data_IF_736444658938
#
_entry.id   IF_736444658938
#
_cell.length_a   1.000
_cell.length_b   1.000
_cell.length_c   1.000
_cell.angle_alpha   90.00
_cell.angle_beta   90.00
_cell.angle_gamma   90.00
#
_symmetry.space_group_name_H-M   'P 1'
#
loop_
_entity.id
_entity.type
_entity.pdbx_description
1 polymer ?
#
# COMPACT_ATOMS: atom_id res chain seq x y z
N UNK A 1 -2.44 -21.34 0.55
CA UNK A 1 -2.43 -20.83 -0.68
C UNK A 1 -1.26 -19.94 -0.93
N UNK A 2 -0.41 -20.22 -1.71
CA UNK A 2 0.66 -19.57 -2.13
C UNK A 2 0.41 -18.25 -2.75
N UNK A 3 0.91 -16.79 -2.48
CA UNK A 3 0.99 -15.80 -3.35
C UNK A 3 2.09 -16.03 -4.16
N UNK A 4 1.16 -15.90 -5.63
CA UNK A 4 2.16 -15.86 -6.68
C UNK A 4 2.18 -14.44 -7.17
N UNK A 5 2.80 -13.92 -7.31
CA UNK A 5 2.80 -12.49 -8.23
C UNK A 5 2.91 -12.64 -9.83
N UNK A 6 1.73 -12.62 -10.23
CA UNK A 6 0.86 -12.78 -11.33
C UNK A 6 1.85 -11.45 -12.71
N UNK A 7 2.63 -11.61 -13.84
CA UNK A 7 2.89 -10.99 -14.44
C UNK A 7 1.79 -11.01 -15.83
N UNK A 8 1.23 -9.84 -16.05
CA UNK A 8 0.47 -9.85 -16.94
C UNK A 8 0.93 -9.16 -18.41
N UNK A 9 0.65 -9.79 -18.94
CA UNK A 9 1.50 -9.95 -20.70
C UNK A 9 -0.15 -9.47 -21.91
N UNK A 10 -0.10 -8.45 -22.41
CA UNK A 10 -1.11 -8.19 -23.13
C UNK A 10 -0.27 -8.75 -24.77
N UNK A 11 -1.39 -9.11 -25.01
CA UNK A 11 -0.90 -9.64 -26.73
C UNK A 11 -1.41 -8.63 -28.14
N UNK A 12 -1.55 -7.50 -27.72
CA UNK A 12 -1.93 -6.77 -28.33
C UNK A 12 -0.89 -6.27 -29.46
N UNK A 13 0.36 -6.63 -29.37
CA UNK A 13 1.81 -6.41 -29.98
C UNK A 13 1.62 -7.27 -31.36
N UNK A 14 2.38 -7.42 -32.05
CA UNK A 14 2.52 -8.21 -33.79
C UNK A 14 2.87 -9.48 -32.70
N UNK A 15 2.67 -10.40 -33.28
CA UNK A 15 3.49 -11.99 -33.38
C UNK A 15 4.83 -11.90 -33.20
N UNK A 16 5.54 -11.85 -33.99
CA UNK A 16 7.12 -12.08 -33.65
C UNK A 16 7.28 -11.02 -32.13
N UNK A 17 6.73 -9.78 -31.62
CA UNK A 17 7.05 -9.61 -30.55
C UNK A 17 6.50 -10.08 -29.42
N UNK A 18 5.59 -10.65 -29.33
CA UNK A 18 4.98 -11.27 -28.40
C UNK A 18 5.78 -12.60 -28.11
N UNK A 19 6.16 -13.24 -29.03
CA UNK A 19 7.00 -14.51 -29.53
C UNK A 19 8.33 -14.05 -28.69
N UNK A 20 8.80 -13.01 -28.64
CA UNK A 20 10.15 -12.45 -28.00
C UNK A 20 10.17 -12.15 -26.88
N UNK A 21 9.15 -11.82 -26.40
CA UNK A 21 8.18 -11.75 -25.16
C UNK A 21 8.60 -12.79 -24.64
N UNK A 22 7.67 -13.63 -24.80
CA UNK A 22 7.31 -15.18 -23.85
C UNK A 22 8.72 -15.84 -23.53
N UNK A 23 9.62 -15.67 -24.95
CA UNK A 23 11.18 -16.34 -24.21
C UNK A 23 11.89 -15.92 -23.55
N UNK A 24 11.55 -14.59 -23.69
CA UNK A 24 12.76 -13.94 -22.41
C UNK A 24 12.28 -14.29 -21.28
N UNK A 25 10.99 -14.58 -20.79
CA UNK A 25 10.29 -14.76 -19.48
C UNK A 25 10.61 -16.02 -19.66
N UNK A 26 10.58 -16.91 -20.55
CA UNK A 26 11.01 -18.35 -20.72
C UNK A 26 12.68 -18.67 -19.99
N UNK A 27 13.23 -17.92 -20.43
CA UNK A 27 14.60 -17.81 -19.95
C UNK A 27 14.85 -17.41 -18.63
N UNK A 28 14.23 -16.70 -18.43
CA UNK A 28 13.93 -15.83 -16.50
C UNK A 28 13.69 -16.98 -15.77
N UNK A 29 12.80 -17.75 -15.70
CA UNK A 29 12.54 -18.79 -15.44
C UNK A 29 11.08 -18.38 -14.77
N UNK A 30 10.58 -17.26 -15.45
CA UNK A 30 9.41 -16.73 -14.78
C UNK A 30 7.93 -16.39 -15.66
N UNK A 31 8.21 -17.93 -16.57
CA UNK A 31 6.85 -17.73 -17.60
C UNK A 31 5.30 -18.31 -17.11
N UNK A 32 5.79 -19.53 -16.04
CA UNK A 32 4.97 -19.94 -15.49
C UNK A 32 3.95 -18.88 -13.87
N UNK A 33 4.85 -17.28 -14.25
CA UNK A 33 3.55 -16.80 -13.33
C UNK A 33 2.93 -15.50 -14.53
N UNK A 34 3.55 -15.91 -15.48
CA UNK A 34 2.57 -15.20 -16.78
C UNK A 34 1.04 -15.42 -17.11
N UNK A 35 0.25 -14.26 -17.09
CA UNK A 35 -0.92 -14.62 -17.43
C UNK A 35 -0.88 -13.17 -18.67
N UNK A 36 -1.60 -14.13 -19.51
CA UNK A 36 -1.26 -13.83 -20.84
C UNK A 36 -2.72 -13.34 -21.61
N UNK A 37 -3.15 -11.98 -21.80
CA UNK A 37 -4.89 -11.83 -22.23
C UNK A 37 -4.01 -11.63 -23.63
N UNK A 38 -5.40 -11.68 -24.37
CA UNK A 38 -5.38 -11.53 -26.39
C UNK A 38 -6.56 -12.40 -26.76
N UNK A 39 -7.00 -11.37 -27.85
CA UNK A 39 -8.31 -12.00 -28.26
C UNK A 39 -8.22 -13.07 -29.31
N UNK A 40 -9.06 -12.57 -30.59
CA UNK A 40 -8.63 -13.74 -31.59
C UNK A 40 -7.53 -13.22 -32.05
N UNK A 41 -6.65 -14.47 -31.79
CA UNK A 41 -5.14 -14.85 -32.04
C UNK A 41 -4.93 -16.04 -32.26
N UNK A 42 -5.76 -17.13 -32.73
CA UNK A 42 -4.34 -18.36 -32.27
C UNK A 42 -3.33 -19.05 -32.33
N UNK A 43 -2.32 -18.17 -33.19
CA UNK A 43 -0.99 -17.99 -33.04
C UNK A 43 -0.59 -17.60 -31.88
N UNK A 44 -0.61 -17.09 -31.16
CA UNK A 44 -0.49 -16.07 -29.99
C UNK A 44 -1.08 -16.92 -29.04
N UNK A 45 -2.05 -17.23 -28.90
CA UNK A 45 -2.61 -18.75 -27.47
C UNK A 45 -2.19 -19.31 -27.75
N UNK A 46 -1.44 -20.26 -29.07
CA UNK A 46 -0.99 -21.84 -29.08
C UNK A 46 0.55 -20.93 -28.98
N UNK A 47 0.90 -20.20 -29.05
CA UNK A 47 2.37 -20.16 -28.04
C UNK A 47 2.37 -19.26 -26.72
N UNK A 48 1.32 -18.76 -26.33
CA UNK A 48 1.34 -19.05 -25.21
C UNK A 48 1.24 -20.16 -24.13
N UNK A 49 0.29 -20.95 -24.73
CA UNK A 49 0.01 -22.52 -24.00
C UNK A 49 1.09 -23.74 -24.04
N UNK A 50 1.60 -23.71 -25.26
CA UNK A 50 2.78 -24.23 -25.60
C UNK A 50 4.05 -24.42 -25.30
N UNK A 51 4.13 -22.54 -24.15
CA UNK A 51 5.31 -21.98 -23.20
C UNK A 51 4.86 -22.48 -21.42
N UNK A 52 3.32 -22.93 -21.06
CA UNK A 52 3.05 -23.48 -20.07
C UNK A 52 3.15 -22.11 -19.42
N UNK A 53 2.23 -21.02 -19.89
CA UNK A 53 1.96 -19.69 -19.39
C UNK A 53 0.82 -20.35 -17.99
N UNK A 54 0.78 -19.26 -16.94
CA UNK A 54 -0.11 -19.69 -16.23
C UNK A 54 -1.26 -19.57 -16.25
N UNK A 55 -1.99 -18.31 -17.05
CA UNK A 55 -3.27 -18.49 -17.85
C UNK A 55 -3.16 -17.90 -18.95
N UNK A 56 -3.74 -18.11 -19.72
CA UNK A 56 -4.55 -17.26 -21.11
C UNK A 56 -5.63 -17.32 -20.69
N UNK A 57 -6.01 -15.79 -20.81
CA UNK A 57 -7.77 -15.10 -21.49
C UNK A 57 -7.94 -14.73 -22.24
N UNK A 58 -8.99 -15.17 -23.18
CA UNK A 58 -9.26 -15.11 -24.58
C UNK A 58 -10.35 -14.17 -24.25
N UNK A 59 -10.43 -12.85 -25.15
CA UNK A 59 -11.38 -11.44 -24.93
C UNK A 59 -12.00 -11.61 -25.93
N UNK A 60 -13.03 -10.56 -26.32
CA UNK A 60 -14.02 -10.32 -26.79
C UNK A 60 -14.76 -12.06 -27.79
N UNK A 61 -15.04 -11.97 -26.43
CA UNK A 61 -15.65 -13.46 -27.03
C UNK A 61 -15.16 -14.35 -27.75
N UNK A 62 -14.08 -14.77 -27.60
CA UNK A 62 -12.86 -15.30 -28.92
C UNK A 62 -12.65 -16.65 -27.99
N UNK A 63 -13.11 -17.91 -28.90
CA UNK A 63 -12.96 -19.30 -28.19
C UNK A 63 -11.63 -19.88 -28.48
N UNK A 64 -11.02 -20.36 -28.08
CA UNK A 64 -9.69 -21.24 -28.32
C UNK A 64 -10.05 -22.52 -29.11
N UNK A 65 -9.29 -22.81 -30.14
CA UNK A 65 -9.40 -23.97 -30.44
C UNK A 65 -9.25 -25.07 -29.54
N UNK A 66 -10.16 -26.79 -30.37
CA UNK A 66 -9.26 -27.79 -29.33
C UNK A 66 -8.10 -28.45 -29.43
N UNK A 67 -7.23 -28.11 -30.38
CA UNK A 67 -6.10 -27.76 -29.93
C UNK A 67 -5.36 -27.20 -29.27
N UNK A 68 -5.21 -25.78 -28.79
CA UNK A 68 -5.02 -25.20 -28.29
C UNK A 68 -5.30 -25.34 -26.50
N UNK A 69 -6.75 -26.16 -26.44
CA UNK A 69 -7.52 -26.20 -25.10
C UNK A 69 -6.44 -28.03 -24.72
N UNK A 70 -6.22 -28.82 -25.53
CA UNK A 70 -5.56 -29.91 -25.11
C UNK A 70 -4.58 -29.42 -25.03
N UNK A 71 -3.34 -28.84 -25.67
CA UNK A 71 -1.93 -27.98 -24.94
C UNK A 71 -2.05 -27.53 -23.92
N UNK A 72 -3.12 -26.92 -23.70
CA UNK A 72 -3.10 -26.14 -22.06
C UNK A 72 -3.31 -27.40 -21.42
N UNK A 73 -4.14 -28.19 -21.48
CA UNK A 73 -4.29 -29.21 -20.43
C UNK A 73 -2.71 -29.83 -20.00
N UNK A 74 -2.38 -30.22 -21.40
CA UNK A 74 -0.68 -31.06 -21.37
C UNK A 74 -0.29 -30.19 -20.11
N UNK A 75 0.06 -28.68 -20.42
CA UNK A 75 0.74 -27.61 -20.40
C UNK A 75 0.42 -27.27 -18.67
N UNK A 76 -0.60 -27.68 -18.16
CA UNK A 76 -1.42 -26.93 -16.58
C UNK A 76 -1.64 -25.25 -16.87
N UNK A 77 -1.16 -25.34 -18.29
CA UNK A 77 -2.19 -23.79 -18.40
C UNK A 77 -3.65 -23.34 -17.98
N UNK A 78 -4.26 -22.62 -17.57
CA UNK A 78 -5.72 -22.40 -17.14
C UNK A 78 -6.12 -21.37 -18.14
N UNK A 79 -7.28 -22.01 -18.96
CA UNK A 79 -8.20 -20.73 -19.80
C UNK A 79 -8.71 -19.55 -19.34
N UNK A 80 -9.57 -18.94 -19.46
CA UNK A 80 -10.37 -18.26 -19.40
C UNK A 80 -10.90 -17.88 -20.56
N UNK A 81 -12.08 -17.49 -21.02
CA UNK A 81 -12.83 -16.59 -21.78
C UNK A 81 -13.94 -16.14 -21.20
N UNK A 82 -13.92 -14.75 -22.18
CA UNK A 82 -14.48 -13.97 -21.39
C UNK A 82 -14.91 -12.60 -22.80
N UNK A 83 -16.48 -12.32 -22.60
CA UNK A 83 -17.37 -11.05 -23.59
C UNK A 83 -16.62 -9.87 -23.80
N UNK A 84 -15.45 -9.32 -22.57
CA UNK A 84 -15.19 -8.47 -22.32
C UNK A 84 -13.94 -8.05 -23.30
N UNK A 85 -13.51 -7.02 -23.60
CA UNK A 85 -12.49 -6.35 -24.74
C UNK A 85 -11.15 -6.46 -23.65
N UNK A 86 -10.14 -6.40 -24.51
CA UNK A 86 -8.86 -6.35 -23.82
C UNK A 86 -8.14 -5.54 -23.14
N UNK A 87 -8.54 -4.77 -22.78
CA UNK A 87 -8.52 -3.53 -21.80
C UNK A 87 -9.20 -3.60 -20.62
N UNK A 88 -10.70 -3.83 -20.75
CA UNK A 88 -11.03 -3.96 -19.82
C UNK A 88 -10.93 -5.14 -18.74
N UNK A 89 -10.78 -6.44 -19.45
CA UNK A 89 -9.83 -6.99 -18.85
C UNK A 89 -8.44 -6.90 -17.98
N UNK A 90 -8.03 -5.94 -18.56
CA UNK A 90 -6.30 -6.04 -18.30
C UNK A 90 -6.54 -4.97 -16.88
N UNK A 91 -7.44 -4.12 -16.50
CA UNK A 91 -8.13 -2.79 -15.83
C UNK A 91 -8.55 -4.13 -15.02
N UNK A 92 -9.38 -4.96 -14.86
CA UNK A 92 -9.85 -5.86 -13.75
C UNK A 92 -9.09 -6.63 -13.31
N UNK A 93 -8.12 -7.12 -13.81
CA UNK A 93 -6.92 -7.85 -13.45
C UNK A 93 -6.03 -7.38 -12.29
N UNK A 94 -5.77 -5.45 -12.61
CA UNK A 94 -5.21 -4.81 -12.04
C UNK A 94 -6.05 -4.37 -11.17
N UNK A 95 -7.22 -4.48 -10.86
CA UNK A 95 -8.27 -3.91 -9.77
C UNK A 95 -8.33 -4.99 -8.65
N UNK A 96 -8.13 -6.32 -9.17
CA UNK A 96 -8.60 -7.35 -8.38
C UNK A 96 -7.59 -7.60 -7.00
N UNK A 97 -6.25 -6.94 -6.88
CA UNK A 97 -5.48 -6.90 -6.29
C UNK A 97 -5.64 -6.98 -4.88
N UNK A 98 -5.78 -7.47 -3.64
CA UNK A 98 -5.92 -7.24 -2.60
C UNK A 98 -5.03 -6.23 -1.76
N UNK A 99 -5.72 -4.98 -0.92
CA UNK A 99 -4.87 -4.27 -0.02
C UNK A 99 -3.91 -5.06 0.86
N UNK A 100 -3.80 -6.27 0.83
CA UNK A 100 -2.56 -6.89 1.60
C UNK A 100 -1.40 -7.18 1.23
N UNK A 101 -1.19 -7.20 -0.77
CA UNK A 101 0.14 -6.73 -1.40
C UNK A 101 0.33 -5.80 -1.51
N UNK A 102 -0.21 -4.60 -1.02
CA UNK A 102 0.23 -3.40 -1.03
C UNK A 102 0.63 -2.69 0.32
N UNK A 103 0.68 -3.56 1.50
CA UNK A 103 0.85 -3.58 2.60
C UNK A 103 2.65 -3.10 2.62
N UNK A 104 2.84 -2.03 3.35
CA UNK A 104 3.96 -1.94 3.70
C UNK A 104 3.94 -2.55 4.77
N UNK A 105 4.63 -3.60 5.50
CA UNK A 105 4.95 -3.59 7.00
C UNK A 105 6.23 -3.57 7.71
N UNK A 106 7.24 -2.38 7.38
CA UNK A 106 8.39 -1.92 8.02
C UNK A 106 7.01 -0.80 7.99
N UNK A 107 6.43 -0.43 9.37
CA UNK A 107 6.57 0.88 9.49
C UNK A 107 6.49 1.05 11.14
N UNK A 108 6.61 2.51 11.26
CA UNK A 108 6.74 2.75 12.66
C UNK A 108 5.57 2.77 13.61
N UNK A 109 4.99 2.41 14.60
CA UNK A 109 3.94 2.97 15.38
C UNK A 109 4.38 3.56 16.75
N UNK A 110 3.55 4.36 17.62
CA UNK A 110 3.99 4.72 18.84
C UNK A 110 2.75 4.53 19.60
N UNK A 111 2.77 4.27 20.81
CA UNK A 111 1.96 4.06 21.50
C UNK A 111 1.08 5.15 22.23
N UNK A 112 0.18 4.94 22.51
CA UNK A 112 -0.87 6.73 23.25
C UNK A 112 0.18 7.20 24.44
N UNK A 113 0.71 6.88 25.23
CA UNK A 113 1.54 7.54 26.52
C UNK A 113 2.66 7.88 26.03
N UNK A 114 3.09 8.26 24.45
CA UNK A 114 4.43 8.48 24.36
C UNK A 114 3.92 10.00 24.46
N UNK A 115 5.50 10.44 25.14
CA UNK A 115 5.53 11.95 25.42
C UNK A 115 5.97 12.73 23.67
N UNK A 116 5.12 14.12 23.66
CA UNK A 116 5.55 14.39 22.11
C UNK A 116 6.70 14.91 21.82
N UNK A 117 7.58 15.47 22.59
CA UNK A 117 9.12 15.51 22.29
C UNK A 117 9.57 14.61 22.14
N UNK A 118 9.58 13.50 22.94
CA UNK A 118 10.19 11.87 21.84
C UNK A 118 9.76 11.66 20.51
N UNK A 119 8.08 11.66 20.69
CA UNK A 119 7.42 11.74 19.47
C UNK A 119 7.80 11.99 18.18
N UNK A 120 8.43 13.78 18.41
CA UNK A 120 8.31 14.45 17.24
C UNK A 120 10.21 13.59 16.99
N UNK A 121 11.15 13.21 17.80
CA UNK A 121 12.06 12.84 17.26
C UNK A 121 11.98 12.12 16.99
N UNK A 122 11.68 10.88 17.06
CA UNK A 122 11.10 9.73 16.20
C UNK A 122 10.92 9.69 14.96
N UNK A 123 9.44 10.36 15.00
CA UNK A 123 8.47 10.83 13.54
C UNK A 123 10.01 11.31 12.19
N UNK A 124 10.48 12.51 12.85
CA UNK A 124 11.44 12.80 11.70
C UNK A 124 12.25 12.33 11.34
N UNK A 125 12.79 10.86 12.18
CA UNK A 125 14.02 10.12 11.64
C UNK A 125 13.33 9.50 10.48
N UNK A 126 12.25 9.33 10.30
CA UNK A 126 11.19 8.00 9.10
C UNK A 126 10.84 8.52 8.18
N UNK A 127 10.95 8.16 6.73
CA UNK A 127 9.92 8.49 5.59
C UNK A 127 8.37 8.36 6.07
N UNK A 128 8.23 7.65 6.53
CA UNK A 128 6.89 7.81 7.56
C UNK A 128 6.03 9.01 7.02
N UNK A 129 4.49 9.34 6.25
CA UNK A 129 3.84 10.45 6.52
C UNK A 129 2.76 10.35 7.81
N UNK A 130 2.57 8.97 7.42
CA UNK A 130 1.27 8.55 8.81
C UNK A 130 1.76 7.90 9.94
N UNK A 131 1.68 7.29 10.91
CA UNK A 131 2.16 6.97 12.12
C UNK A 131 0.73 6.46 12.65
N UNK A 132 0.44 4.98 12.76
CA UNK A 132 -0.56 4.58 13.78
C UNK A 132 -0.15 4.25 15.24
N UNK A 133 -1.34 5.03 16.06
CA UNK A 133 -1.00 4.76 17.52
C UNK A 133 -1.74 3.79 18.46
N UNK A 134 -1.40 3.80 18.72
CA UNK A 134 -1.52 1.75 19.98
C UNK A 134 -2.01 2.54 21.34
N UNK A 135 -3.21 1.56 21.28
CA UNK A 135 -3.36 1.67 23.08
C UNK A 135 -2.46 1.31 24.07
N UNK A 136 -2.05 1.37 24.59
CA UNK A 136 -0.82 0.83 25.54
C UNK A 136 -1.96 -0.44 26.47
N UNK A 137 -3.24 -0.68 26.59
CA UNK A 137 -3.74 -1.09 27.38
C UNK A 137 -4.49 -2.62 26.67
N UNK A 138 -4.92 -1.93 25.47
CA UNK A 138 -5.97 -2.98 24.57
C UNK A 138 -4.61 -3.73 23.48
N UNK A 139 -3.96 -3.30 23.28
CA UNK A 139 -2.93 -3.68 22.22
C UNK A 139 -3.73 -3.33 20.66
N UNK A 140 -4.55 -2.47 20.47
CA UNK A 140 -5.46 -1.82 19.26
C UNK A 140 -4.62 -0.56 19.26
N UNK A 141 -5.28 -0.37 17.57
CA UNK A 141 -5.39 1.09 16.88
C UNK A 141 -5.93 1.59 17.38
N UNK A 142 -5.58 2.79 18.12
CA UNK A 142 -6.50 4.12 17.92
C UNK A 142 -6.99 5.35 17.19
N UNK A 143 -5.42 5.48 16.10
CA UNK A 143 -5.97 6.54 15.75
C UNK A 143 -4.52 6.87 14.67
N UNK A 144 -4.44 7.64 13.64
CA UNK A 144 -3.39 7.49 13.32
C UNK A 144 -3.17 9.06 13.24
N UNK A 145 -1.52 9.41 13.32
CA UNK A 145 -0.82 10.63 13.25
C UNK A 145 0.09 10.54 12.23
N UNK A 146 0.06 12.38 11.89
CA UNK A 146 0.51 12.59 10.77
C UNK A 146 1.80 13.35 11.35
N UNK A 147 2.98 13.64 10.31
CA UNK A 147 4.22 15.01 10.31
C UNK A 147 3.36 16.49 10.85
N UNK A 148 2.69 16.45 9.87
CA UNK A 148 1.51 17.70 10.58
C UNK A 148 1.06 18.14 11.84
N UNK A 149 0.44 16.95 11.99
CA UNK A 149 -0.04 17.08 13.90
C UNK A 149 1.05 17.26 14.77
N UNK A 150 2.34 17.33 14.67
CA UNK A 150 3.25 17.16 15.38
C UNK A 150 3.88 19.00 15.22
N UNK A 151 3.46 19.82 14.37
CA UNK A 151 3.91 20.46 13.99
C UNK A 151 3.49 21.74 14.89
N UNK A 152 1.96 22.03 15.32
CA UNK A 152 1.90 22.29 15.78
C UNK A 152 -0.05 21.51 16.74
N UNK A 153 0.53 20.74 17.49
CA UNK A 153 -0.57 20.07 18.45
C UNK A 153 -1.34 21.03 18.89
N UNK A 154 -2.92 20.67 19.46
CA UNK A 154 -3.52 21.35 20.44
C UNK A 154 -2.63 21.79 21.90
N UNK A 155 -2.43 22.89 22.12
CA UNK A 155 -2.20 22.65 23.58
C UNK A 155 -2.96 22.95 24.65
N UNK A 156 -2.55 22.21 25.91
CA UNK A 156 -3.45 22.13 27.00
C UNK A 156 -3.80 23.30 27.40
N UNK A 157 -5.01 23.50 27.83
CA UNK A 157 -5.17 24.67 28.68
C UNK A 157 -4.76 24.95 30.12
N UNK A 158 -4.23 26.31 30.68
CA UNK A 158 -3.76 26.00 32.08
C UNK A 158 -4.24 26.96 32.55
N UNK A 159 -4.83 27.33 33.95
CA UNK A 159 -4.70 28.39 34.56
C UNK A 159 -3.36 28.27 35.76
N UNK A 160 -3.40 29.36 35.95
CA UNK A 160 -1.78 29.09 37.15
C UNK A 160 -2.50 29.60 37.96
N UNK A 161 -2.26 29.37 39.46
CA UNK A 161 -2.60 29.61 40.79
C UNK A 161 -1.36 30.10 41.56
N UNK A 162 -1.40 30.98 42.51
CA UNK A 162 -0.54 31.41 43.17
C UNK A 162 1.15 31.53 42.94
N UNK A 163 1.19 32.16 41.20
CA UNK A 163 2.54 32.00 40.87
C UNK A 163 2.18 33.10 39.12
N UNK A 164 2.68 33.56 38.68
CA UNK A 164 2.83 34.59 37.73
C UNK A 164 4.20 34.42 36.84
N UNK A 165 4.79 33.88 37.09
CA UNK A 165 5.94 33.27 36.34
C UNK A 165 6.37 31.95 35.61
N UNK A 166 6.97 31.81 34.52
CA UNK A 166 6.93 30.36 34.46
C UNK A 166 8.40 29.50 34.80
N UNK A 167 9.22 30.35 36.08
CA UNK A 167 9.90 29.60 36.41
C UNK A 167 9.16 28.89 37.66
N UNK A 168 8.41 29.32 38.01
CA UNK A 168 7.36 29.11 39.57
C UNK A 168 7.06 27.38 39.28
N UNK A 169 6.62 27.81 37.71
CA UNK A 169 5.55 26.17 37.51
C UNK A 169 6.29 25.58 37.10
N UNK A 170 5.26 24.08 37.09
CA UNK A 170 5.67 22.84 36.49
C UNK A 170 6.09 23.15 35.09
N UNK A 171 7.93 21.69 35.46
CA UNK A 171 8.00 21.97 33.66
C UNK A 171 7.22 21.46 32.57
N UNK A 172 7.42 22.22 31.90
CA UNK A 172 6.27 22.19 30.28
C UNK A 172 5.38 23.16 30.02
N UNK A 173 5.05 23.50 31.15
CA UNK A 173 4.17 24.91 31.24
C UNK A 173 4.27 26.21 30.33
N UNK A 174 5.57 26.11 29.31
CA UNK A 174 5.84 26.67 28.78
C UNK A 174 5.21 26.40 26.93
N UNK A 175 4.51 25.05 27.01
CA UNK A 175 3.78 24.36 25.90
C UNK A 175 2.46 24.36 25.87
N UNK A 176 2.41 25.21 27.17
CA UNK A 176 0.46 24.94 27.19
C UNK A 176 0.27 26.35 26.99
N UNK A 177 -1.28 26.87 26.85
CA UNK A 177 -1.94 27.60 26.78
C UNK A 177 -2.43 28.42 28.26
N UNK A 178 -1.89 29.40 28.28
CA UNK A 178 -1.99 29.84 29.82
C UNK A 178 -3.58 30.93 29.43
N UNK A 179 -4.67 30.24 30.03
CA UNK A 179 -5.86 31.11 30.07
C UNK A 179 -6.45 31.92 31.38
N UNK A 180 -6.11 31.49 31.90
CA UNK A 180 -5.98 32.75 33.26
C UNK A 180 -4.61 32.24 34.04
N UNK A 181 -4.24 33.59 35.28
CA UNK A 181 -3.14 33.45 35.88
C UNK A 181 -4.14 34.29 37.37
N UNK A 182 -4.18 34.06 38.33
CA UNK A 182 -4.30 34.29 39.84
C UNK A 182 -2.95 34.23 40.30
N UNK A 183 -2.67 34.98 41.02
CA UNK A 183 -1.76 35.58 41.52
C UNK A 183 -1.94 37.06 42.75
N UNK A 184 -1.22 37.06 43.79
CA UNK A 184 -1.16 37.84 45.07
C UNK A 184 -0.01 38.51 44.59
N UNK A 185 1.01 37.97 44.08
CA UNK A 185 2.56 38.15 44.28
C UNK A 185 2.59 39.84 43.52
N UNK A 186 3.45 40.42 43.39
CA UNK A 186 4.28 41.73 42.82
C UNK A 186 4.18 41.12 41.49
N UNK A 187 3.48 41.66 40.45
CA UNK A 187 3.41 41.17 38.85
C UNK A 187 4.59 40.78 38.30
N UNK A 188 5.48 39.62 38.05
CA UNK A 188 6.46 39.28 37.33
C UNK A 188 6.33 39.85 36.11
N UNK A 189 7.63 40.00 35.29
CA UNK A 189 8.01 40.64 33.94
C UNK A 189 7.62 39.48 32.77
N UNK A 190 7.59 38.02 32.99
CA UNK A 190 7.54 37.41 32.14
C UNK A 190 6.08 36.09 32.13
N UNK A 191 5.28 36.60 32.08
CA UNK A 191 3.89 36.17 31.12
C UNK A 191 3.59 36.46 29.65
#
# INVERSE_FOLDING_TARGET
EEETQNILLVGASSEPSVRTRLANYKRKGIVQDLVVICGDRPNVQLYAVEHGVRALVTTAGSSPSLDIIETAQATGTCILSTPWDTASVGQLIRCSRKVREQVHTDYAVFPENMPLPELRQAAVKRKQALFPVMSVKTNKMIGVLSKTDLVDPPRTRVALVDHNEFSQAVKGVEEAEIVEGMDHHRLGTQL
#
